data_IF_189420064115
#
_entry.id   IF_189420064115
#
_cell.length_a   1.000
_cell.length_b   1.000
_cell.length_c   1.000
_cell.angle_alpha   90.00
_cell.angle_beta   90.00
_cell.angle_gamma   90.00
#
_symmetry.space_group_name_H-M   'P 1'
#
loop_
_entity.id
_entity.type
_entity.pdbx_description
1 polymer ?
#
# COMPACT_ATOMS: atom_id res chain seq x y z
N UNK A 1 7.11 6.93 -16.48
CA UNK A 1 5.89 6.10 -16.16
C UNK A 1 5.52 6.50 -14.68
N UNK A 2 3.96 7.19 -14.14
CA UNK A 2 3.39 7.64 -13.41
C UNK A 2 2.95 6.78 -12.53
N UNK A 3 3.11 6.40 -10.96
CA UNK A 3 2.74 5.17 -10.09
C UNK A 3 1.73 6.34 -9.33
N UNK A 4 0.43 5.46 -8.64
CA UNK A 4 -0.17 5.48 -7.89
C UNK A 4 -0.25 4.34 -7.08
N UNK A 5 0.16 4.88 -5.52
CA UNK A 5 -0.07 3.76 -4.36
C UNK A 5 -0.86 4.34 -3.33
N UNK A 6 -2.10 3.85 -3.07
CA UNK A 6 -3.16 3.96 -2.25
C UNK A 6 -2.89 3.11 -0.81
N UNK A 7 -3.00 3.95 0.49
CA UNK A 7 -2.96 3.28 1.52
C UNK A 7 -3.81 2.33 2.12
N UNK A 8 -3.87 1.88 3.52
CA UNK A 8 -4.47 0.91 3.48
C UNK A 8 -6.25 0.90 3.82
N UNK A 9 -7.01 0.30 2.96
CA UNK A 9 -8.50 0.18 2.53
C UNK A 9 -9.02 -0.72 3.55
N UNK A 10 -9.56 0.67 4.20
CA UNK A 10 -10.49 -0.53 5.34
C UNK A 10 -11.72 -0.14 5.30
N UNK A 11 -12.06 -1.61 5.00
CA UNK A 11 -13.60 -1.73 4.90
C UNK A 11 -14.58 -1.10 3.86
N UNK A 12 -16.13 -1.40 3.97
CA UNK A 12 -17.22 -0.62 2.85
C UNK A 12 -16.51 0.43 2.73
N UNK A 13 -16.58 1.49 3.75
CA UNK A 13 -15.68 3.35 3.48
C UNK A 13 -14.94 3.32 2.25
N UNK A 14 -13.67 2.55 3.12
CA UNK A 14 -12.81 2.29 1.59
C UNK A 14 -13.26 2.54 0.47
N UNK A 15 -13.47 1.03 0.00
CA UNK A 15 -13.85 1.14 -1.35
C UNK A 15 -15.04 2.07 -1.59
N UNK A 16 -16.12 2.66 -0.87
CA UNK A 16 -17.03 3.47 -1.12
C UNK A 16 -16.22 4.48 -1.49
N UNK A 17 -15.24 5.12 -1.31
CA UNK A 17 -14.29 6.81 -1.58
C UNK A 17 -13.48 6.24 -2.66
N UNK A 18 -12.59 4.98 -2.87
CA UNK A 18 -12.36 5.10 -4.39
C UNK A 18 -12.90 4.97 -5.44
N UNK A 19 -14.18 4.28 -5.44
CA UNK A 19 -14.92 3.97 -6.56
C UNK A 19 -15.38 4.87 -6.69
N UNK A 20 -16.01 6.27 -5.85
CA UNK A 20 -16.46 7.36 -6.63
C UNK A 20 -15.51 8.30 -7.10
N UNK A 21 -14.23 8.42 -6.75
CA UNK A 21 -12.91 9.08 -6.96
C UNK A 21 -12.01 8.57 -8.05
N UNK A 22 -11.48 7.86 -7.95
CA UNK A 22 -10.20 6.96 -8.25
C UNK A 22 -10.35 7.22 -9.83
N UNK A 23 -11.10 7.09 -10.64
CA UNK A 23 -11.31 6.76 -12.24
C UNK A 23 -11.11 8.40 -12.68
N UNK A 24 -11.42 9.47 -11.78
CA UNK A 24 -11.25 10.98 -11.95
C UNK A 24 -9.89 11.36 -11.55
N UNK A 25 -9.59 10.98 -10.75
CA UNK A 25 -8.14 10.97 -10.08
C UNK A 25 -7.06 10.82 -11.05
N UNK A 26 -7.20 9.16 -11.41
CA UNK A 26 -6.58 8.41 -12.21
C UNK A 26 -6.10 9.67 -13.74
N UNK A 27 -7.28 9.92 -14.01
CA UNK A 27 -6.98 10.81 -15.13
C UNK A 27 -6.64 12.20 -15.35
N UNK A 28 -7.17 12.88 -13.98
CA UNK A 28 -6.67 14.15 -13.36
C UNK A 28 -4.79 14.08 -13.49
N UNK A 29 -4.36 13.53 -12.77
CA UNK A 29 -3.15 13.01 -12.96
C UNK A 29 -1.90 12.30 -13.45
N UNK A 30 -2.86 11.89 -14.86
CA UNK A 30 -2.26 11.21 -15.52
C UNK A 30 -1.75 9.83 -15.08
N UNK A 31 -2.52 9.27 -14.49
CA UNK A 31 -1.59 8.27 -13.68
C UNK A 31 -1.70 6.54 -14.18
N UNK A 32 -0.25 6.22 -14.27
CA UNK A 32 -0.51 4.83 -15.60
C UNK A 32 -0.58 3.72 -15.11
N UNK A 33 -0.10 3.48 -13.75
CA UNK A 33 -0.61 2.16 -12.96
C UNK A 33 -0.78 2.94 -11.57
N UNK A 34 -2.01 2.05 -11.04
CA UNK A 34 -2.24 1.95 -9.56
C UNK A 34 -1.97 0.91 -8.55
N UNK A 35 -1.24 0.89 -7.96
CA UNK A 35 -0.98 -0.39 -6.75
C UNK A 35 -1.83 0.27 -5.37
N UNK A 36 -2.71 -0.37 -5.03
CA UNK A 36 -3.28 -0.20 -3.41
C UNK A 36 -3.32 -1.34 -2.26
N UNK A 37 -3.32 -1.20 -1.10
CA UNK A 37 -2.75 -1.67 0.08
C UNK A 37 -4.22 -2.38 0.45
N UNK A 38 -4.36 -3.51 0.20
CA UNK A 38 -6.50 -4.26 0.21
C UNK A 38 -6.16 -5.10 1.62
N UNK A 39 -5.06 -5.44 2.62
CA UNK A 39 -5.36 -6.12 3.23
C UNK A 39 -6.45 -6.17 4.74
N UNK A 40 -6.84 -4.88 4.68
CA UNK A 40 -8.30 -4.75 5.11
C UNK A 40 -9.36 -4.23 4.54
N UNK A 41 -9.95 -4.30 3.61
CA UNK A 41 -10.69 -4.28 2.36
C UNK A 41 -12.25 -4.72 2.86
N UNK A 42 -11.63 -6.10 3.25
CA UNK A 42 -13.25 -6.78 3.73
C UNK A 42 -13.54 -6.86 5.38
N UNK A 43 -14.53 -5.79 5.77
CA UNK A 43 -14.69 -5.98 7.08
C UNK A 43 -13.71 -5.47 8.31
N UNK A 44 -12.46 -5.15 7.62
CA UNK A 44 -11.61 -4.34 8.30
C UNK A 44 -10.51 -5.36 8.34
N UNK A 45 -10.71 -6.90 8.18
CA UNK A 45 -9.60 -7.75 8.28
C UNK A 45 -9.70 -8.63 6.83
N UNK A 46 -8.51 -8.54 5.92
CA UNK A 46 -8.48 -9.47 4.98
C UNK A 46 -9.04 -8.96 3.70
N UNK A 47 -9.05 -9.62 2.79
CA UNK A 47 -9.87 -9.44 1.28
C UNK A 47 -10.33 -10.63 0.57
N UNK A 48 -11.68 -10.54 0.41
CA UNK A 48 -12.53 -11.40 -0.39
C UNK A 48 -12.23 -11.44 -1.93
N UNK A 49 -12.88 -12.23 -2.64
CA UNK A 49 -12.78 -12.37 -4.52
C UNK A 49 -13.43 -11.24 -4.29
N UNK A 50 -15.28 -11.21 -4.16
CA UNK A 50 -16.19 -9.79 -4.30
C UNK A 50 -15.25 -8.50 -4.06
N UNK A 51 -14.63 -7.93 -2.47
CA UNK A 51 -13.83 -6.80 -2.57
C UNK A 51 -12.73 -6.75 -3.23
N UNK A 52 -12.06 -7.78 -4.00
CA UNK A 52 -11.14 -7.85 -5.11
C UNK A 52 -11.49 -7.65 -6.29
N UNK A 53 -12.60 -8.09 -6.20
CA UNK A 53 -13.51 -7.62 -7.85
C UNK A 53 -13.50 -5.99 -7.94
N UNK A 54 -14.30 -5.55 -7.17
CA UNK A 54 -14.78 -4.58 -7.07
C UNK A 54 -13.73 -3.08 -7.15
N UNK A 55 -12.51 -3.40 -6.26
CA UNK A 55 -11.25 -2.23 -6.38
C UNK A 55 -10.73 -2.65 -7.85
N UNK A 56 -10.45 -3.61 -8.42
CA UNK A 56 -9.95 -3.90 -9.31
C UNK A 56 -10.67 -3.00 -10.70
N UNK A 57 -11.96 -3.29 -10.72
CA UNK A 57 -13.34 -2.12 -11.41
C UNK A 57 -12.76 -1.06 -11.27
N UNK A 58 -12.30 -0.47 -9.53
CA UNK A 58 -12.59 0.64 -9.60
C UNK A 58 -11.23 1.31 -9.94
N UNK A 59 -10.68 0.75 -11.18
CA UNK A 59 -9.01 1.42 -11.59
C UNK A 59 -7.74 0.93 -10.78
N UNK A 60 -8.00 0.19 -9.60
CA UNK A 60 -7.00 -0.30 -9.21
C UNK A 60 -6.16 -1.23 -9.87
N UNK A 61 -5.33 -1.58 -10.07
CA UNK A 61 -4.05 -2.63 -11.44
C UNK A 61 -3.64 -3.43 -10.82
N UNK A 62 -2.71 -3.25 -9.78
CA UNK A 62 -2.34 -4.05 -8.46
C UNK A 62 -2.48 -4.29 -6.67
N UNK A 63 -3.17 -5.02 -6.36
CA UNK A 63 -3.27 -5.10 -4.81
C UNK A 63 -2.10 -6.38 -3.95
N UNK A 64 -1.25 -5.09 -3.13
CA UNK A 64 -0.69 -5.27 -2.11
C UNK A 64 -1.61 -5.82 -0.78
N UNK A 65 -0.90 -6.36 0.00
CA UNK A 65 -1.41 -6.84 1.27
C UNK A 65 -0.35 -6.39 2.63
N UNK A 66 -0.85 -6.85 3.74
CA UNK A 66 -0.22 -6.82 4.66
C UNK A 66 -0.34 -8.42 6.03
N UNK A 67 -0.32 -8.04 6.93
CA UNK A 67 -0.35 -8.69 8.06
C UNK A 67 -1.79 -9.54 8.13
N UNK A 68 -2.81 -8.87 7.52
CA UNK A 68 -4.21 -9.09 7.58
C UNK A 68 -4.37 -10.09 6.73
N UNK A 69 -3.56 -10.53 5.52
CA UNK A 69 -3.88 -11.19 4.29
C UNK A 69 -4.47 -12.12 4.33
N UNK A 70 -4.15 -13.26 5.24
CA UNK A 70 -4.59 -14.47 5.61
C UNK A 70 -5.86 -14.36 6.30
N UNK A 71 -6.60 -13.52 6.95
CA UNK A 71 -7.95 -13.25 8.01
C UNK A 71 -9.14 -14.11 6.78
N UNK A 72 -9.16 -13.87 5.95
CA UNK A 72 -10.16 -14.54 4.71
C UNK A 72 -8.97 -15.93 3.59
N UNK A 73 -8.46 -16.42 4.53
CA UNK A 73 -7.67 -17.56 4.13
C UNK A 73 -8.21 -18.24 2.86
N UNK A 74 -9.49 -18.72 2.59
CA UNK A 74 -10.05 -19.31 1.52
C UNK A 74 -10.43 -18.09 0.32
N UNK A 75 -10.61 -17.45 0.49
CA UNK A 75 -10.49 -16.24 -0.74
C UNK A 75 -9.29 -15.81 -0.90
N UNK A 76 -8.18 -15.72 -0.45
CA UNK A 76 -6.72 -14.98 -0.36
C UNK A 76 -5.97 -16.11 -1.24
N UNK A 77 -6.39 -17.52 -0.92
CA UNK A 77 -5.76 -18.61 -1.77
C UNK A 77 -5.87 -18.56 -3.10
N UNK A 78 -7.34 -18.32 -3.35
CA UNK A 78 -7.56 -17.94 -4.96
C UNK A 78 -7.09 -17.00 -5.52
N UNK A 79 -7.61 -15.73 -4.63
CA UNK A 79 -7.16 -14.66 -5.05
C UNK A 79 -5.29 -14.64 -5.57
N UNK A 80 -4.70 -15.03 -4.79
CA UNK A 80 -3.28 -15.32 -5.20
C UNK A 80 -2.67 -16.33 -6.10
N UNK A 81 -3.68 -16.92 -6.86
CA UNK A 81 -3.76 -17.62 -8.15
C UNK A 81 -4.50 -16.84 -9.53
N UNK A 82 -5.41 -16.45 -9.68
CA UNK A 82 -6.07 -16.19 -10.23
C UNK A 82 -6.06 -14.54 -10.55
N UNK A 83 -5.75 -13.70 -9.36
CA UNK A 83 -5.56 -12.18 -9.40
C UNK A 83 -4.61 -10.93 -9.54
N UNK A 84 -4.95 -9.77 -10.08
CA UNK A 84 -3.72 -8.88 -9.18
C UNK A 84 -3.12 -8.60 -8.00
N UNK A 85 -3.19 -9.69 -7.09
CA UNK A 85 -3.58 -9.26 -5.47
C UNK A 85 -1.91 -9.81 -4.98
N UNK A 86 -0.74 -9.10 -4.53
CA UNK A 86 0.15 -10.15 -3.64
C UNK A 86 0.02 -10.31 -2.43
N UNK A 87 0.50 -10.82 -1.72
CA UNK A 87 0.67 -11.08 -0.19
C UNK A 87 2.52 -10.73 0.53
N UNK A 88 2.45 -10.35 1.48
CA UNK A 88 4.47 -9.73 1.88
C UNK A 88 5.16 -10.99 1.67
N UNK A 89 6.23 -10.66 1.18
CA UNK A 89 6.83 -11.67 0.14
C UNK A 89 7.93 -12.58 1.11
N UNK A 90 8.05 -12.17 2.10
CA UNK A 90 8.84 -12.83 3.06
C UNK A 90 8.04 -13.49 4.34
N UNK A 91 6.62 -14.05 4.05
CA UNK A 91 6.57 -15.08 4.63
C UNK A 91 7.58 -16.78 4.21
N UNK A 92 7.41 -17.45 5.18
CA UNK A 92 8.04 -18.38 5.49
C UNK A 92 8.00 -19.26 4.16
N UNK A 93 8.11 -20.06 3.73
CA UNK A 93 8.59 -21.24 2.82
C UNK A 93 7.26 -21.63 3.18
N UNK A 94 6.66 -22.62 1.85
CA UNK A 94 5.22 -23.57 2.13
C UNK A 94 3.96 -22.46 1.64
N UNK A 95 3.47 -21.20 1.81
CA UNK A 95 2.71 -20.50 1.16
C UNK A 95 2.48 -20.59 -0.66
N UNK A 96 1.47 -20.59 -0.93
CA UNK A 96 1.18 -19.97 -2.66
C UNK A 96 0.99 -18.76 -2.63
N UNK A 97 1.24 -17.96 -3.96
CA UNK A 97 1.29 -17.01 -4.38
C UNK A 97 2.63 -16.16 -4.16
N UNK A 98 2.93 -14.62 -4.92
CA UNK A 98 4.34 -14.32 -4.73
C UNK A 98 4.09 -13.11 -3.85
N UNK A 99 4.88 -12.63 -3.43
CA UNK A 99 5.09 -10.87 -3.01
C UNK A 99 5.40 -9.70 -4.19
N UNK A 100 6.03 -10.57 -5.34
CA UNK A 100 6.41 -9.61 -6.22
C UNK A 100 5.70 -10.24 -7.47
N UNK A 101 5.74 -8.87 -8.17
CA UNK A 101 5.20 -8.62 -9.21
C UNK A 101 5.93 -8.17 -10.52
N UNK A 102 6.36 -8.20 -11.99
CA UNK A 102 6.98 -7.60 -12.44
C UNK A 102 5.46 -7.32 -13.38
N UNK A 103 5.02 -5.93 -13.98
CA UNK A 103 4.17 -5.32 -14.70
C UNK A 103 4.94 -4.64 -15.99
N UNK A 104 3.79 -5.17 -17.02
CA UNK A 104 4.34 -4.19 -18.16
C UNK A 104 3.32 -3.38 -18.22
N UNK A 105 4.34 -2.04 -18.23
CA UNK A 105 3.25 -0.54 -18.16
C UNK A 105 3.09 -0.14 -19.18
N UNK A 106 2.14 0.09 -20.33
CA UNK A 106 2.10 0.97 -21.47
C UNK A 106 2.54 2.58 -21.20
N UNK A 107 3.53 3.21 -21.41
CA UNK A 107 3.73 4.45 -21.38
C UNK A 107 3.65 5.21 -22.79
N UNK A 108 3.75 6.72 -22.61
CA UNK A 108 3.88 7.18 -24.22
C UNK A 108 5.34 6.87 -24.74
N UNK A 109 6.41 6.42 -23.94
CA UNK A 109 7.50 6.13 -24.75
C UNK A 109 7.43 4.85 -24.82
N UNK A 110 6.78 3.76 -24.97
CA UNK A 110 6.29 2.55 -25.25
C UNK A 110 6.63 1.67 -23.66
N UNK A 111 6.68 0.08 -23.62
CA UNK A 111 6.80 -0.41 -22.75
C UNK A 111 7.52 -0.84 -21.62
N UNK A 112 7.09 -0.25 -20.43
CA UNK A 112 8.40 -0.61 -19.52
C UNK A 112 7.59 -1.78 -18.46
N UNK A 113 8.92 -1.66 -17.62
CA UNK A 113 8.45 -2.64 -16.88
C UNK A 113 8.92 -2.37 -15.22
N UNK A 114 7.53 -2.44 -14.72
CA UNK A 114 7.96 -2.04 -13.28
C UNK A 114 7.84 -3.52 -12.17
N UNK A 115 8.96 -3.27 -11.02
CA UNK A 115 8.62 -4.48 -10.40
C UNK A 115 7.79 -4.08 -8.67
N UNK A 116 6.81 -4.95 -8.17
CA UNK A 116 6.55 -4.18 -7.20
C UNK A 116 6.18 -4.91 -6.15
N UNK A 117 6.86 -4.81 -4.45
CA UNK A 117 7.36 -5.73 -4.16
C UNK A 117 6.59 -5.38 -2.60
N UNK A 118 6.32 -6.45 -2.18
CA UNK A 118 5.20 -6.28 -0.75
C UNK A 118 6.16 -6.97 0.54
N UNK A 119 6.37 -6.18 1.41
CA UNK A 119 7.02 -6.57 2.74
C UNK A 119 6.63 -6.76 4.06
N UNK A 120 6.86 -7.26 5.06
CA UNK A 120 6.04 -7.04 6.45
C UNK A 120 7.50 -7.10 7.19
N UNK A 121 7.17 -5.75 8.17
CA UNK A 121 8.56 -5.43 9.40
C UNK A 121 8.18 -6.67 10.28
N UNK A 122 8.85 -6.74 10.96
CA UNK A 122 8.75 -7.80 12.69
C UNK A 122 8.93 -7.12 13.73
N UNK A 123 9.34 -5.99 13.93
CA UNK A 123 8.79 -5.25 15.16
C UNK A 123 7.25 -4.90 15.73
N UNK A 124 6.27 -5.89 16.44
CA UNK A 124 5.15 -6.01 16.60
C UNK A 124 4.42 -6.90 15.99
N UNK A 125 4.85 -6.75 14.93
CA UNK A 125 4.27 -7.84 13.64
C UNK A 125 4.28 -9.58 14.03
N UNK A 126 3.56 -10.09 12.44
CA UNK A 126 3.82 -11.56 13.18
C UNK A 126 5.06 -12.02 12.61
N UNK A 127 5.58 -13.34 12.43
CA UNK A 127 6.64 -14.14 12.48
C UNK A 127 6.66 -14.20 10.92
N UNK A 128 8.03 -13.84 10.27
CA UNK A 128 8.52 -13.68 8.83
C UNK A 128 9.81 -14.26 8.58
N UNK A 129 10.29 -14.22 7.69
CA UNK A 129 11.69 -14.16 7.53
C UNK A 129 11.94 -12.79 7.25
N UNK A 130 13.60 -12.46 7.74
CA UNK A 130 14.36 -11.21 7.97
C UNK A 130 13.81 -9.96 6.91
N UNK A 131 12.90 -9.16 7.21
CA UNK A 131 12.74 -8.35 5.79
C UNK A 131 13.56 -7.57 4.95
N UNK A 132 15.07 -7.37 6.03
CA UNK A 132 16.02 -6.38 5.31
C UNK A 132 16.89 -7.38 4.24
N UNK A 133 17.28 -8.84 4.82
CA UNK A 133 17.90 -9.67 4.09
C UNK A 133 17.38 -10.34 3.09
N UNK A 134 15.97 -10.54 3.29
CA UNK A 134 14.93 -11.24 2.09
C UNK A 134 14.90 -9.83 0.82
N UNK A 135 14.73 -8.22 1.51
CA UNK A 135 14.77 -7.34 0.37
C UNK A 135 16.08 -7.24 -0.76
N UNK A 136 16.92 -7.71 0.47
CA UNK A 136 18.70 -7.39 -0.14
C UNK A 136 18.52 -8.48 -1.62
N UNK A 137 18.27 -9.51 -1.05
CA UNK A 137 17.72 -10.74 -2.36
C UNK A 137 17.39 -10.43 -3.44
N UNK A 138 15.94 -9.92 -3.14
CA UNK A 138 15.19 -9.53 -4.50
C UNK A 138 15.09 -8.12 -5.20
N UNK A 139 15.87 -6.83 -4.36
CA UNK A 139 16.53 -6.39 -5.51
C UNK A 139 17.62 -6.85 -6.20
N UNK A 140 18.55 -7.18 -5.61
CA UNK A 140 19.27 -8.28 -6.42
C UNK A 140 19.59 -9.19 -7.67
N UNK A 141 18.30 -9.65 -7.28
CA UNK A 141 17.94 -11.17 -8.39
C UNK A 141 17.12 -9.80 -9.58
N UNK A 142 16.37 -8.86 -9.18
CA UNK A 142 15.73 -8.02 -10.10
C UNK A 142 16.70 -6.99 -10.61
N UNK A 143 17.29 -6.61 -10.61
CA UNK A 143 18.71 -6.09 -10.74
C UNK A 143 19.25 -6.90 -12.00
N UNK A 144 19.71 -8.21 -11.52
CA UNK A 144 20.09 -9.09 -12.26
C UNK A 144 19.53 -9.34 -13.58
N UNK A 145 18.22 -9.45 -13.79
CA UNK A 145 16.94 -9.39 -14.90
C UNK A 145 17.12 -8.33 -15.45
N UNK A 146 18.10 -7.03 -15.04
CA UNK A 146 17.97 -5.69 -15.84
C UNK A 146 16.49 -4.72 -15.39
N UNK A 147 16.00 -5.35 -14.25
CA UNK A 147 14.72 -4.39 -14.12
C UNK A 147 15.13 -3.22 -13.10
N UNK A 148 14.85 -2.11 -12.94
CA UNK A 148 14.98 -0.57 -12.49
C UNK A 148 14.26 -0.44 -11.62
N UNK A 149 12.85 -0.58 -12.35
CA UNK A 149 12.13 0.34 -11.46
C UNK A 149 11.41 -0.50 -10.74
N UNK A 150 11.53 -0.44 -9.54
CA UNK A 150 10.63 -0.96 -8.38
C UNK A 150 10.61 -0.21 -7.25
N UNK A 151 8.90 -0.38 -6.71
CA UNK A 151 8.55 -0.19 -5.86
C UNK A 151 8.12 -0.68 -4.68
N UNK A 152 8.50 -0.45 -3.70
CA UNK A 152 8.39 -1.44 -2.40
C UNK A 152 7.04 -1.07 -1.85
N UNK A 153 5.95 -1.61 -1.36
CA UNK A 153 5.40 -1.79 -0.24
C UNK A 153 5.52 -2.28 0.80
N UNK A 154 6.04 -1.23 1.71
CA UNK A 154 7.18 -1.79 3.03
C UNK A 154 5.68 -1.72 4.60
N UNK A 155 5.28 -3.25 5.22
CA UNK A 155 4.14 -3.04 5.69
C UNK A 155 4.46 -3.40 6.88
N UNK A 156 4.63 -2.35 7.87
CA UNK A 156 5.43 -1.95 9.37
C UNK A 156 4.97 -1.39 10.07
N UNK A 157 5.25 -1.46 11.49
CA UNK A 157 4.86 -1.08 12.41
C UNK A 157 6.03 0.30 13.09
N UNK A 158 7.23 -0.01 13.06
CA UNK A 158 8.48 0.72 13.39
C UNK A 158 8.86 1.47 12.65
N UNK A 159 9.14 2.93 13.35
CA UNK A 159 9.26 4.16 11.67
C UNK A 159 10.83 3.91 11.68
N UNK A 160 11.34 2.85 13.04
CA UNK A 160 12.73 2.84 12.18
C UNK A 160 13.11 1.70 11.37
N UNK A 161 12.31 0.76 11.63
CA UNK A 161 12.50 -0.41 10.30
C UNK A 161 12.12 0.03 9.01
N UNK A 162 10.98 1.36 8.78
CA UNK A 162 10.83 1.54 7.41
C UNK A 162 11.77 2.52 7.09
N UNK A 163 12.38 3.22 8.26
CA UNK A 163 13.84 4.01 7.69
C UNK A 163 15.44 3.44 6.99
N UNK A 164 15.21 2.27 8.13
CA UNK A 164 16.18 1.29 7.40
C UNK A 164 16.55 1.05 6.14
N UNK A 165 14.87 0.46 6.05
CA UNK A 165 14.63 0.34 4.29
C UNK A 165 15.39 1.67 3.35
N UNK A 166 14.75 2.63 3.67
CA UNK A 166 15.27 3.62 2.99
C UNK A 166 16.64 3.37 2.89
N UNK A 167 17.81 3.82 4.13
CA UNK A 167 18.59 4.11 4.05
C UNK A 167 19.39 2.74 3.07
N UNK A 168 19.02 1.37 3.86
CA UNK A 168 19.69 0.06 2.46
C UNK A 168 19.59 0.24 1.24
N UNK A 169 18.44 0.66 0.68
CA UNK A 169 18.08 1.17 -0.89
C UNK A 169 17.93 2.42 -1.78
N UNK A 170 17.98 2.91 -0.94
CA UNK A 170 18.06 4.72 -1.58
C UNK A 170 18.95 4.14 -3.12
N UNK A 171 18.64 5.20 -3.85
CA UNK A 171 19.60 5.00 -5.21
C UNK A 171 19.25 3.07 -5.76
N UNK A 172 19.07 2.46 -5.65
CA UNK A 172 18.39 1.26 -5.82
C UNK A 172 17.21 1.05 -5.84
N UNK A 173 16.22 1.58 -5.47
CA UNK A 173 14.53 1.37 -5.64
C UNK A 173 14.28 2.48 -6.36
N UNK A 174 13.05 2.86 -7.20
CA UNK A 174 12.30 3.42 -7.43
C UNK A 174 11.39 4.88 -6.23
N UNK A 175 10.96 3.55 -5.25
CA UNK A 175 9.90 3.84 -4.32
C UNK A 175 9.84 3.20 -3.37
N UNK A 176 10.05 3.68 -2.04
CA UNK A 176 9.38 3.02 -0.85
C UNK A 176 8.61 3.72 -0.08
N UNK A 177 7.12 2.70 0.21
CA UNK A 177 6.37 3.53 0.80
C UNK A 177 5.61 2.45 1.74
N UNK A 178 5.75 3.15 3.22
CA UNK A 178 5.27 2.16 4.00
C UNK A 178 3.43 2.24 4.08
N UNK A 179 2.90 1.17 5.17
CA UNK A 179 1.66 1.06 5.07
C UNK A 179 1.83 0.86 6.75
N UNK A 180 0.50 0.21 7.10
CA UNK A 180 0.11 -0.48 8.45
C UNK A 180 -0.44 0.15 9.78
N UNK A 181 -0.08 1.55 9.80
CA UNK A 181 -0.35 2.04 10.97
C UNK A 181 -1.42 2.91 10.80
N UNK A 182 -1.95 3.32 9.78
CA UNK A 182 -3.18 3.91 9.18
C UNK A 182 -3.31 5.14 9.27
N UNK A 183 -2.16 6.46 10.06
CA UNK A 183 -1.93 7.10 9.74
C UNK A 183 -1.08 7.46 8.98
N UNK A 184 -1.32 8.87 8.52
CA UNK A 184 -0.40 9.56 6.91
C UNK A 184 0.15 10.21 7.72
N UNK A 185 2.28 10.04 7.68
CA UNK A 185 3.04 10.90 7.93
C UNK A 185 3.32 12.30 6.50
N UNK A 186 4.05 12.98 7.55
CA UNK A 186 4.39 14.12 6.65
C UNK A 186 5.75 13.90 5.89
N UNK A 187 6.31 13.32 6.15
CA UNK A 187 7.55 13.03 5.27
C UNK A 187 7.96 12.52 4.08
N UNK A 188 7.24 12.80 3.21
CA UNK A 188 7.37 12.51 1.95
C UNK A 188 8.21 13.13 1.11
N UNK A 189 9.46 12.48 0.60
CA UNK A 189 10.90 13.15 -0.12
C UNK A 189 11.27 12.36 -0.72
N UNK A 190 12.06 12.44 -2.33
CA UNK A 190 12.78 12.20 -2.85
C UNK A 190 14.28 12.49 -1.88
N UNK A 191 15.03 11.04 -2.23
CA UNK A 191 16.22 10.97 -1.16
C UNK A 191 17.03 10.51 -1.93
N UNK A 192 18.11 10.45 -2.87
CA UNK A 192 18.95 10.01 -3.69
C UNK A 192 18.26 9.38 -4.54
N UNK A 193 17.57 9.97 -5.60
CA UNK A 193 16.68 9.41 -6.82
C UNK A 193 15.65 8.24 -6.10
N UNK A 194 15.23 8.17 -5.10
CA UNK A 194 14.34 7.30 -4.32
C UNK A 194 12.88 7.91 -3.75
N UNK A 195 12.10 7.66 -4.30
CA UNK A 195 10.92 8.14 -3.27
C UNK A 195 10.37 7.65 -2.03
N UNK A 196 10.42 8.08 -0.99
CA UNK A 196 9.82 7.88 0.29
C UNK A 196 8.90 8.56 1.19
N UNK A 197 7.97 7.48 1.50
CA UNK A 197 7.01 8.08 2.74
C UNK A 197 7.28 7.23 3.71
N UNK A 198 6.97 7.38 5.20
CA UNK A 198 7.13 6.49 6.36
C UNK A 198 5.95 5.34 6.51
N UNK A 199 4.89 6.29 6.70
CA UNK A 199 3.44 5.78 5.98
C UNK A 199 2.43 6.47 5.18
N UNK A 200 1.50 6.00 4.11
CA UNK A 200 0.84 6.45 3.62
C UNK A 200 -0.59 7.11 4.66
N UNK A 201 -0.87 5.85 5.27
CA UNK A 201 -1.84 6.13 6.23
C UNK A 201 -3.21 5.31 5.24
N UNK A 202 -4.13 5.72 6.38
CA UNK A 202 -5.68 4.43 5.51
C UNK A 202 -6.31 5.21 4.45
N UNK A 203 -6.97 4.09 3.70
CA UNK A 203 -8.11 4.85 2.90
C UNK A 203 -9.74 4.47 3.39
N UNK A 204 -10.26 5.09 4.39
CA UNK A 204 -11.66 4.41 4.99
C UNK A 204 -11.72 5.50 6.39
N UNK A 205 -12.60 5.22 7.00
CA UNK A 205 -12.88 6.14 8.06
C UNK A 205 -11.50 6.82 8.81
N UNK A 206 -11.86 8.39 9.24
CA UNK A 206 -10.37 9.04 9.74
C UNK A 206 -11.09 9.76 11.45
N UNK A 207 -12.24 9.57 11.45
CA UNK A 207 -12.66 9.88 12.45
C UNK A 207 -13.23 8.94 13.93
N UNK A 208 -12.47 8.09 13.59
CA UNK A 208 -12.66 6.73 14.55
C UNK A 208 -11.19 5.86 14.93
N UNK A 209 -11.11 5.01 15.77
CA UNK A 209 -9.89 4.70 16.01
C UNK A 209 -9.60 3.58 14.54
N UNK A 210 -8.56 4.22 13.99
CA UNK A 210 -7.70 3.71 13.37
C UNK A 210 -8.32 3.21 12.18
N UNK A 211 -9.67 3.56 12.12
CA UNK A 211 -10.87 2.65 10.48
C UNK A 211 -11.81 2.11 11.45
N UNK A 212 -11.63 1.64 12.83
CA UNK A 212 -12.29 0.65 13.50
C UNK A 212 -13.25 2.09 14.44
N UNK A 213 -14.83 1.37 15.16
CA UNK A 213 -15.45 1.95 16.13
C UNK A 213 -14.77 1.99 17.15
N UNK A 214 -14.87 3.06 17.47
CA UNK A 214 -14.28 3.75 19.33
C UNK A 214 -14.80 3.18 20.07
N UNK A 215 -15.68 2.47 20.20
CA UNK A 215 -16.21 1.89 21.23
C UNK A 215 -15.48 0.65 21.77
N UNK A 216 -15.24 -0.66 21.10
CA UNK A 216 -14.25 -1.37 21.48
C UNK A 216 -12.98 -1.31 21.61
N UNK A 217 -12.24 -0.54 20.94
CA UNK A 217 -11.03 0.00 21.29
C UNK A 217 -10.93 0.61 22.84
N UNK A 218 -11.72 1.50 23.20
CA UNK A 218 -11.85 2.17 24.23
C UNK A 218 -11.95 1.21 25.51
N UNK A 219 -12.99 0.23 25.35
CA UNK A 219 -13.20 -0.68 26.42
C UNK A 219 -11.87 -1.66 26.73
N UNK A 220 -11.24 -2.13 25.27
CA UNK A 220 -10.05 -2.60 25.62
C UNK A 220 -8.92 -2.32 26.47
N UNK A 221 -8.82 -0.85 25.93
CA UNK A 221 -7.49 -0.19 26.66
C UNK A 221 -8.05 -0.09 28.40
N UNK A 222 -9.44 0.48 28.60
CA UNK A 222 -9.60 1.06 29.46
C UNK A 222 -10.22 -0.48 30.97
N UNK A 223 -10.29 -1.54 30.21
CA UNK A 223 -10.80 -2.66 31.25
C UNK A 223 -10.28 -3.70 30.85
N UNK A 224 -9.21 -4.14 29.85
CA UNK A 224 -8.21 -5.15 29.67
C UNK A 224 -9.32 -6.25 28.79
N UNK A 225 -10.39 -5.87 28.88
CA UNK A 225 -11.64 -6.84 28.20
C UNK A 225 -11.35 -7.10 26.19
N UNK A 226 -11.67 -7.81 25.91
CA UNK A 226 -11.39 -7.53 24.73
C UNK A 226 -12.99 -7.55 23.92
N UNK A 227 -13.20 -7.77 22.62
CA UNK A 227 -14.35 -7.56 21.56
C UNK A 227 -14.16 -7.48 20.31
N UNK A 228 -15.10 -7.63 19.53
CA UNK A 228 -15.51 -7.76 18.29
C UNK A 228 -14.88 -6.12 17.74
N UNK A 229 -13.48 -6.35 16.64
CA UNK A 229 -13.65 -4.97 16.12
C UNK A 229 -14.35 -4.62 15.12
N UNK A 230 -15.09 -3.54 14.80
CA UNK A 230 -16.31 -2.94 13.81
C UNK A 230 -15.66 -2.21 13.20
N UNK A 231 -15.79 -2.03 11.93
CA UNK A 231 -16.04 -0.73 10.55
C UNK A 231 -17.22 -0.03 10.69
N UNK A 232 -17.24 1.08 11.19
CA UNK A 232 -18.68 1.90 11.19
C UNK A 232 -19.46 1.82 9.61
N UNK A 233 -20.17 1.41 9.33
CA UNK A 233 -20.84 1.75 8.53
C UNK A 233 -21.03 3.10 8.09
N UNK A 234 -21.14 4.59 8.38
CA UNK A 234 -21.14 5.86 7.98
C UNK A 234 -20.19 6.67 9.04
N UNK A 235 -19.04 7.18 8.16
CA UNK A 235 -18.10 7.97 8.94
C UNK A 235 -17.52 8.98 8.21
N UNK A 236 -16.25 9.91 8.57
CA UNK A 236 -15.70 10.96 7.70
C UNK A 236 -14.88 10.05 6.72
N UNK A 237 -14.71 9.48 5.43
CA UNK A 237 -13.83 8.65 5.12
C UNK A 237 -12.35 9.79 4.75
N UNK A 238 -11.66 9.98 3.97
CA UNK A 238 -10.31 9.78 3.84
C UNK A 238 -10.04 8.78 2.50
N UNK A 239 -9.38 9.46 0.95
CA UNK A 239 -8.47 8.64 0.87
C UNK A 239 -7.33 8.96 0.37
N UNK A 240 -6.13 8.40 0.88
CA UNK A 240 -4.79 8.68 0.81
C UNK A 240 -3.63 7.82 -0.23
N UNK A 241 -3.43 8.75 -1.41
CA UNK A 241 -2.69 8.27 -2.63
C UNK A 241 -1.05 8.95 -2.37
N UNK A 242 0.11 8.25 -2.25
CA UNK A 242 1.02 8.69 -3.34
C UNK A 242 1.14 8.74 -4.44
N UNK A 243 1.58 9.62 -5.25
CA UNK A 243 1.89 9.77 -6.47
C UNK A 243 2.89 9.89 -6.81
N UNK A 244 4.06 9.15 -7.53
CA UNK A 244 5.14 9.34 -8.57
C UNK A 244 5.61 8.88 -9.69
N UNK A 245 6.72 9.66 -10.43
CA UNK A 245 6.67 10.08 -11.28
C UNK A 245 8.48 9.10 -11.55
N UNK A 246 8.25 7.66 -12.23
CA UNK A 246 9.32 7.05 -12.04
C UNK A 246 9.89 6.65 -13.54
N UNK A 247 11.62 7.34 -14.10
CA UNK A 247 11.77 7.15 -15.05
C UNK A 247 13.70 6.35 -15.01
N UNK A 248 13.66 5.40 -15.84
CA UNK A 248 15.49 4.60 -15.81
C UNK A 248 15.92 4.36 -14.12
N UNK A 249 14.77 3.12 -13.18
CA UNK A 249 14.94 3.08 -11.76
C UNK A 249 14.97 4.95 -10.85
N UNK A 250 14.75 5.86 -11.15
CA UNK A 250 14.90 6.82 -10.54
C UNK A 250 13.39 7.76 -10.31
N UNK A 251 13.10 7.84 -8.80
CA UNK A 251 11.65 9.16 -8.95
C UNK A 251 12.56 10.58 -9.22
N UNK A 252 11.63 11.20 -10.12
CA UNK A 252 11.89 12.30 -10.48
C UNK A 252 11.04 13.92 -9.65
N UNK A 253 9.32 13.04 -9.50
CA UNK A 253 8.80 14.14 -9.10
C UNK A 253 7.76 13.26 -7.85
N UNK A 254 7.08 13.39 -7.03
CA UNK A 254 6.49 13.06 -5.82
C UNK A 254 5.55 13.24 -5.23
N UNK A 255 4.07 13.55 -4.85
CA UNK A 255 3.40 14.22 -3.88
C UNK A 255 2.24 12.91 -3.74
N UNK A 256 1.41 13.96 -2.67
CA UNK A 256 0.39 13.12 -2.15
C UNK A 256 -0.77 13.41 -1.98
N UNK A 257 -1.48 12.72 -2.32
CA UNK A 257 -3.29 13.19 -2.46
C UNK A 257 -3.77 12.68 -1.39
N UNK A 258 -4.54 13.71 -0.65
CA UNK A 258 -5.64 13.81 0.34
C UNK A 258 -7.12 14.21 -0.37
N UNK A 259 -7.75 12.95 -0.44
CA UNK A 259 -9.08 13.54 -0.58
C UNK A 259 -10.34 13.05 0.38
N UNK A 260 -10.98 14.09 0.97
CA UNK A 260 -12.29 13.26 1.83
C UNK A 260 -13.30 13.63 1.02
N UNK A 261 -14.35 12.59 2.21
CA UNK A 261 -15.88 12.26 1.82
C UNK A 261 -16.54 13.62 1.69
N UNK A 262 -17.23 14.09 0.98
CA UNK A 262 -18.52 15.63 0.80
C UNK A 262 -17.75 16.65 0.73
N UNK A 263 -16.20 16.42 0.61
CA UNK A 263 -14.96 17.76 0.44
C UNK A 263 -14.87 17.78 -1.41
N UNK A 264 -15.17 19.03 -2.07
CA UNK A 264 -14.79 18.81 -3.33
C UNK A 264 -13.15 18.86 -3.61
N UNK A 265 -12.77 19.46 -2.47
CA UNK A 265 -10.92 20.00 -2.63
C UNK A 265 -10.14 18.58 -3.04
N UNK A 266 -9.28 18.48 -3.33
CA UNK A 266 -8.22 18.13 -3.72
C UNK A 266 -7.15 18.11 -2.33
N UNK A 267 -6.34 17.60 -1.45
CA UNK A 267 -5.13 18.27 -0.96
C UNK A 267 -3.70 17.62 -1.50
N UNK A 268 -2.86 18.48 -2.07
CA UNK A 268 -1.68 18.05 -2.61
C UNK A 268 -0.68 18.65 -1.66
N UNK A 269 0.11 17.49 -0.73
CA UNK A 269 1.61 17.59 -0.09
C UNK A 269 2.80 17.13 -1.33
N UNK A 270 3.22 18.16 -1.88
CA UNK A 270 4.43 17.70 -2.46
C UNK A 270 5.72 17.51 -1.85
N UNK A 271 6.61 15.97 -2.60
CA UNK A 271 8.09 15.92 -2.00
C UNK A 271 8.63 17.17 -1.46
N UNK A 272 9.27 16.77 -0.56
CA UNK A 272 10.92 17.39 -0.36
C UNK A 272 11.92 16.75 -1.12
N UNK A 273 12.67 17.68 -1.71
CA UNK A 273 13.61 17.37 -2.55
C UNK A 273 14.92 17.61 -2.17
N UNK A 274 15.71 16.84 -1.44
CA UNK A 274 17.53 16.99 -1.33
C UNK A 274 18.14 17.25 -2.25
#
# INVERSE_FOLDING_TARGET
>A
MRIGFIGDIVGRPGRKIIKENLIKIKKEYEIDFIIANGENASHGFGLTIEGSKELLKSGIDLITGGNHSFDKKKDMMVLLETSNVLRPDNYPEGLIGSGIKICEIETQDGIEKLAVINLMGIYGMPTVENPFNWAKKLVSNLHEQNIKNIFIDFHAEATSEKRIMLMMFKNQVSAICGTHTHVGTDDLQIFENTAYLTDIGLTGCRDNVIGMDSKIPIQKVTTGLGGHFEVPNSCKSILQMMVVDIDDGKASSAFKIKKYCHNPKIFITEAFID
#
